data_IF_289562803745
#
_entry.id   IF_289562803745
#
_cell.length_a   1.000
_cell.length_b   1.000
_cell.length_c   1.000
_cell.angle_alpha   90.00
_cell.angle_beta   90.00
_cell.angle_gamma   90.00
#
_symmetry.space_group_name_H-M   'P 1'
#
loop_
_entity.id
_entity.type
_entity.pdbx_description
1 polymer ?
#
# COMPACT_ATOMS: atom_id res chain seq x y z
N UNK A 1 3.72 15.43 7.52
CA UNK A 1 3.53 16.87 7.25
C UNK A 1 3.33 17.41 8.73
N UNK A 2 4.13 18.48 9.15
CA UNK A 2 3.10 19.14 10.15
C UNK A 2 2.08 19.76 10.56
N UNK A 3 1.10 19.83 11.16
CA UNK A 3 -0.11 20.43 11.14
C UNK A 3 0.07 21.97 11.35
N UNK A 4 1.20 22.28 11.72
CA UNK A 4 1.41 23.95 11.81
C UNK A 4 1.95 24.83 10.11
N UNK A 5 1.16 25.14 9.55
CA UNK A 5 0.52 25.86 8.12
C UNK A 5 2.00 26.59 8.44
N UNK A 6 2.42 27.37 9.06
CA UNK A 6 3.83 28.38 9.20
C UNK A 6 4.69 27.70 9.36
N UNK A 7 5.24 26.48 10.25
CA UNK A 7 5.96 25.47 9.80
C UNK A 7 5.91 25.05 8.84
N UNK A 8 4.92 24.88 7.64
CA UNK A 8 4.95 23.99 6.48
C UNK A 8 5.22 25.39 5.69
N UNK A 9 5.32 26.58 5.38
CA UNK A 9 6.01 27.40 4.87
C UNK A 9 6.87 27.92 4.80
N UNK A 10 8.07 27.83 6.13
CA UNK A 10 9.29 27.70 6.75
C UNK A 10 10.00 26.55 5.83
N UNK A 11 9.47 25.47 6.04
CA UNK A 11 10.11 24.51 5.57
C UNK A 11 10.34 24.52 3.74
N UNK A 12 8.79 25.35 3.01
CA UNK A 12 9.34 25.61 1.79
C UNK A 12 10.05 26.63 1.16
N UNK A 13 9.97 27.28 2.00
CA UNK A 13 10.77 28.44 1.85
C UNK A 13 12.47 28.20 1.78
N UNK A 14 12.98 27.34 2.71
CA UNK A 14 13.98 26.64 3.11
C UNK A 14 15.02 26.31 2.28
N UNK A 15 13.64 25.86 0.92
CA UNK A 15 14.20 25.05 -0.67
C UNK A 15 15.49 23.58 -0.28
N UNK A 16 14.79 23.14 0.58
CA UNK A 16 15.87 22.07 0.89
C UNK A 16 14.97 20.98 0.32
N UNK A 17 15.83 20.44 -0.81
CA UNK A 17 14.54 19.35 -1.44
C UNK A 17 15.30 17.79 -1.10
N UNK A 18 15.06 17.03 -1.56
CA UNK A 18 15.28 15.32 -1.68
C UNK A 18 15.14 14.41 -2.67
N UNK A 19 15.57 13.78 -3.07
CA UNK A 19 14.94 12.74 -4.51
C UNK A 19 14.09 11.53 -3.86
N UNK A 20 13.07 11.31 -4.12
CA UNK A 20 12.38 10.11 -3.51
C UNK A 20 12.19 9.06 -4.16
N UNK A 21 11.74 8.01 -4.38
CA UNK A 21 11.59 6.67 -5.15
C UNK A 21 9.73 6.93 -5.86
N UNK A 22 9.36 6.81 -6.80
CA UNK A 22 8.32 6.66 -7.11
C UNK A 22 7.52 5.30 -7.49
N UNK A 23 6.49 4.65 -7.05
CA UNK A 23 6.18 3.45 -7.42
C UNK A 23 5.44 3.52 -9.06
N UNK A 24 5.51 2.61 -9.69
CA UNK A 24 4.60 2.73 -10.70
C UNK A 24 3.83 1.34 -11.06
N UNK A 25 2.23 1.23 -11.47
CA UNK A 25 2.00 0.01 -11.91
C UNK A 25 1.71 0.27 -12.94
N UNK A 26 1.35 -0.82 -13.77
CA UNK A 26 1.61 -0.84 -15.42
C UNK A 26 0.05 -2.00 -15.24
N UNK A 27 -1.06 -2.27 -15.77
CA UNK A 27 -1.48 -2.51 -16.11
C UNK A 27 -2.58 -2.41 -17.49
N UNK A 28 -3.55 -3.72 -17.66
CA UNK A 28 -3.94 -3.73 -19.23
C UNK A 28 -5.38 -3.34 -19.08
N UNK A 29 -6.06 -2.57 -20.19
CA UNK A 29 -7.58 -2.82 -19.91
C UNK A 29 -7.56 -2.93 -21.57
N UNK A 30 -8.45 -3.97 -22.26
CA UNK A 30 -8.24 -4.03 -23.23
C UNK A 30 -7.23 -3.80 -24.61
N UNK A 31 -6.13 -4.67 -23.97
CA UNK A 31 -5.07 -4.79 -24.21
C UNK A 31 -4.31 -3.55 -24.43
N UNK A 32 -4.73 -2.45 -23.65
CA UNK A 32 -3.87 -1.25 -23.95
C UNK A 32 -3.46 -1.15 -22.25
N UNK A 33 -1.59 -0.87 -22.55
CA UNK A 33 -1.07 -0.51 -20.92
C UNK A 33 -1.86 0.76 -20.92
N UNK A 34 -1.86 1.19 -19.26
CA UNK A 34 -1.85 2.00 -18.22
C UNK A 34 -1.25 2.19 -17.04
N UNK A 35 -1.16 3.31 -16.73
CA UNK A 35 -0.06 3.27 -15.85
C UNK A 35 -0.84 4.39 -14.61
N UNK A 36 -0.54 3.91 -13.32
CA UNK A 36 -0.56 4.26 -12.46
C UNK A 36 0.60 4.85 -11.40
N UNK A 37 1.00 6.22 -10.88
CA UNK A 37 2.18 6.16 -10.09
C UNK A 37 1.39 6.30 -8.50
N UNK A 38 2.13 6.14 -7.50
CA UNK A 38 2.35 6.06 -6.33
C UNK A 38 3.43 6.54 -5.83
N UNK A 39 3.34 7.14 -4.49
CA UNK A 39 4.38 8.08 -3.67
C UNK A 39 4.28 6.74 -2.09
N UNK A 40 3.66 6.55 -2.07
CA UNK A 40 3.27 5.68 -0.87
C UNK A 40 3.04 4.22 -0.80
N UNK A 41 1.80 3.65 -1.36
CA UNK A 41 1.39 2.54 -0.87
C UNK A 41 0.69 2.06 -2.58
N UNK A 42 0.59 0.62 -2.95
CA UNK A 42 -0.30 0.24 -3.75
C UNK A 42 -0.47 -1.26 -3.41
N UNK A 43 -1.83 -1.08 -2.87
CA UNK A 43 -2.93 -2.28 -2.09
C UNK A 43 -3.22 -3.06 -2.95
N UNK A 44 -3.39 -4.38 -3.19
CA UNK A 44 -4.26 -5.66 -3.27
C UNK A 44 -5.17 -6.30 -2.51
N UNK A 45 -6.03 -7.21 -2.78
CA UNK A 45 -7.15 -7.49 -1.38
C UNK A 45 -7.71 -6.51 -1.08
N UNK A 46 -8.04 -6.95 0.05
CA UNK A 46 -8.67 -6.20 1.01
C UNK A 46 -8.72 -4.93 1.41
N UNK A 47 -7.89 -4.10 0.90
CA UNK A 47 -7.30 -2.45 1.13
C UNK A 47 -8.05 -2.22 -0.13
N UNK A 48 -8.72 -2.26 -1.26
CA UNK A 48 -9.02 -1.45 -2.14
C UNK A 48 -10.48 -1.40 -1.30
N UNK A 49 -11.26 -2.57 -0.90
CA UNK A 49 -12.72 -2.29 -0.28
C UNK A 49 -12.25 -1.88 0.72
N UNK A 50 -11.72 -1.48 1.89
CA UNK A 50 -11.32 -0.33 2.86
C UNK A 50 -11.16 1.20 2.57
N UNK A 51 -10.75 1.12 1.61
CA UNK A 51 -10.52 2.51 0.66
C UNK A 51 -11.89 3.38 0.44
N UNK A 52 -12.89 1.94 -0.26
CA UNK A 52 -14.03 2.50 -1.06
C UNK A 52 -14.97 2.92 0.80
N UNK A 53 -15.03 1.71 1.33
CA UNK A 53 -15.51 1.73 2.80
C UNK A 53 -15.19 3.33 3.71
N UNK A 54 -13.92 3.40 4.02
CA UNK A 54 -13.37 4.89 3.93
C UNK A 54 -13.83 6.21 3.66
N UNK A 55 -14.17 6.40 2.36
CA UNK A 55 -14.73 7.01 1.69
C UNK A 55 -16.07 6.98 1.93
N UNK A 56 -17.31 5.81 1.90
CA UNK A 56 -18.36 6.19 2.19
C UNK A 56 -18.59 6.72 3.97
N UNK A 57 -17.80 6.57 4.33
CA UNK A 57 -17.78 6.56 5.48
C UNK A 57 -17.71 8.31 6.31
N UNK A 58 -16.67 8.76 5.18
CA UNK A 58 -16.11 9.99 5.27
C UNK A 58 -17.45 11.44 4.51
N UNK A 59 -18.44 10.62 3.57
CA UNK A 59 -18.85 11.33 2.85
C UNK A 59 -20.00 11.68 4.64
N UNK A 60 -20.69 10.72 5.00
CA UNK A 60 -21.61 10.42 6.32
C UNK A 60 -21.62 10.90 7.62
N UNK A 61 -20.07 10.75 7.78
CA UNK A 61 -19.34 11.38 9.55
C UNK A 61 -18.02 12.36 9.15
N UNK A 62 -18.19 12.57 8.18
CA UNK A 62 -16.56 13.52 7.68
C UNK A 62 -15.55 12.70 8.08
N UNK A 63 -14.61 13.89 7.74
CA UNK A 63 -12.95 13.02 7.39
C UNK A 63 -11.99 12.30 8.58
N UNK A 64 -12.36 11.52 9.49
CA UNK A 64 -12.15 11.18 10.79
C UNK A 64 -10.67 9.97 9.87
N UNK A 65 -9.77 9.90 10.79
CA UNK A 65 -8.61 8.77 10.75
C UNK A 65 -9.02 7.64 11.16
N UNK A 66 -10.14 7.26 12.11
CA UNK A 66 -10.82 6.21 12.37
C UNK A 66 -11.71 5.94 11.27
N UNK A 67 -12.39 6.28 10.18
CA UNK A 67 -13.04 6.23 9.73
C UNK A 67 -12.41 4.62 8.47
N UNK A 68 -10.99 4.60 8.46
CA UNK A 68 -10.06 3.58 7.92
C UNK A 68 -10.17 2.17 8.87
N UNK A 69 -10.21 2.82 10.26
CA UNK A 69 -10.48 1.42 10.87
C UNK A 69 -12.15 0.89 10.90
N UNK A 70 -12.42 1.46 11.03
CA UNK A 70 -14.04 1.11 10.97
C UNK A 70 -14.16 0.61 9.61
N UNK A 71 -13.52 0.83 8.80
CA UNK A 71 -13.86 0.34 6.93
C UNK A 71 -13.16 -1.16 7.23
N UNK A 72 -12.03 -1.24 7.81
CA UNK A 72 -11.15 -2.38 7.88
C UNK A 72 -12.22 -3.61 8.55
N UNK A 73 -12.74 -3.21 9.65
CA UNK A 73 -13.60 -3.89 10.35
C UNK A 73 -14.80 -4.94 9.83
N UNK A 74 -15.92 -3.22 8.74
CA UNK A 74 -16.76 -4.11 8.01
C UNK A 74 -16.56 -4.53 7.09
N UNK A 75 -14.76 -4.28 6.24
CA UNK A 75 -14.63 -5.47 5.07
C UNK A 75 -14.11 -6.60 5.91
N UNK A 76 -13.63 -7.12 6.98
CA UNK A 76 -13.82 -8.06 7.17
C UNK A 76 -14.63 -9.44 7.25
N UNK A 77 -15.57 -9.02 7.48
CA UNK A 77 -16.85 -10.00 7.21
C UNK A 77 -17.02 -9.87 5.68
N UNK A 78 -16.66 -9.03 4.86
CA UNK A 78 -17.46 -9.55 3.33
C UNK A 78 -16.73 -9.89 2.37
N UNK A 79 -15.45 -9.72 2.65
CA UNK A 79 -14.24 -10.14 2.02
C UNK A 79 -13.72 -11.67 1.38
N UNK A 80 -13.77 -11.50 0.08
CA UNK A 80 -13.50 -12.74 -0.34
C UNK A 80 -12.01 -13.28 -0.75
N UNK A 81 -10.97 -13.80 -0.34
CA UNK A 81 -9.89 -13.69 -0.60
C UNK A 81 -9.76 -14.41 -2.15
N UNK A 82 -8.76 -13.53 -3.14
CA UNK A 82 -8.50 -14.07 -4.21
C UNK A 82 -7.02 -14.70 -4.29
N UNK A 83 -7.25 -15.51 -5.21
CA UNK A 83 -6.36 -16.25 -5.74
C UNK A 83 -5.37 -15.46 -6.54
N UNK A 84 -4.16 -15.02 -6.00
CA UNK A 84 -3.28 -14.13 -6.49
C UNK A 84 -1.49 -15.31 -6.74
N UNK A 85 -0.90 -14.88 -8.02
CA UNK A 85 0.34 -15.32 -7.79
C UNK A 85 1.29 -14.11 -8.01
N UNK A 86 2.37 -13.93 -7.33
CA UNK A 86 3.83 -12.74 -7.13
C UNK A 86 4.62 -13.24 -7.89
N UNK A 87 5.49 -13.06 -8.65
CA UNK A 87 6.57 -13.21 -9.19
C UNK A 87 7.71 -11.83 -9.34
N UNK A 88 8.94 -12.53 -8.80
CA UNK A 88 10.31 -11.71 -8.65
C UNK A 88 10.94 -12.24 -9.45
N UNK A 89 11.54 -11.16 -10.78
CA UNK A 89 12.65 -11.65 -11.16
C UNK A 89 12.36 -13.16 -11.82
N UNK A 90 11.13 -12.84 -12.40
CA UNK A 90 10.90 -14.62 -13.15
C UNK A 90 10.57 -15.50 -12.46
N UNK A 91 10.39 -15.78 -10.88
CA UNK A 91 10.37 -16.47 -9.44
C UNK A 91 8.93 -16.42 -9.11
N UNK A 92 8.55 -17.35 -9.27
CA UNK A 92 7.27 -17.29 -8.28
C UNK A 92 7.69 -17.70 -6.74
N UNK A 93 7.00 -16.26 -5.73
CA UNK A 93 7.71 -16.54 -4.54
C UNK A 93 6.48 -16.56 -3.81
N UNK A 94 5.32 -16.30 -4.03
CA UNK A 94 3.77 -16.38 -3.39
C UNK A 94 2.90 -16.72 -4.55
N UNK A 95 2.15 -18.04 -3.83
CA UNK A 95 0.72 -18.46 -4.74
C UNK A 95 -0.03 -18.75 -4.43
N UNK A 96 -1.80 -18.28 -3.94
CA UNK A 96 -2.37 -18.82 -3.43
C UNK A 96 -3.75 -18.17 -3.29
N UNK A 97 -4.02 -17.83 -1.70
CA UNK A 97 -5.39 -17.17 -1.79
C UNK A 97 -4.75 -15.49 -0.35
N UNK A 98 -4.80 -14.62 -0.98
CA UNK A 98 -3.96 -13.66 -0.68
C UNK A 98 -5.20 -12.89 0.35
N UNK A 99 -5.06 -12.42 1.62
CA UNK A 99 -5.70 -11.06 2.40
C UNK A 99 -5.63 -9.96 2.25
N UNK A 100 -4.14 -9.51 2.04
CA UNK A 100 -3.41 -8.13 2.06
C UNK A 100 -2.21 -8.93 0.73
N UNK A 101 -2.46 -7.77 -0.16
CA UNK A 101 -1.00 -7.72 -0.71
C UNK A 101 -0.94 -6.12 -0.96
N UNK A 102 0.43 -5.73 0.37
CA UNK A 102 0.84 -4.20 0.48
C UNK A 102 1.97 -3.62 -0.54
N UNK A 103 2.40 -3.31 -1.50
CA UNK A 103 3.92 -3.33 -1.89
C UNK A 103 3.60 -1.46 -1.69
N UNK A 104 4.46 -0.96 -0.80
CA UNK A 104 5.35 0.09 -0.34
C UNK A 104 6.40 0.74 -0.60
N UNK A 105 6.42 2.20 -1.10
CA UNK A 105 7.22 2.99 -0.64
C UNK A 105 7.66 4.14 0.42
N UNK A 106 6.31 3.84 1.07
CA UNK A 106 6.36 4.72 2.22
C UNK A 106 6.02 3.48 3.66
N UNK A 107 6.33 4.15 4.78
CA UNK A 107 6.17 2.72 5.81
C UNK A 107 4.82 3.38 6.52
N UNK A 108 3.87 4.45 6.24
CA UNK A 108 2.62 4.11 6.92
C UNK A 108 1.74 4.17 5.76
N UNK A 109 0.39 3.54 6.31
CA UNK A 109 -0.85 3.67 4.98
C UNK A 109 -1.97 4.42 6.31
N UNK A 110 -3.33 4.53 5.69
CA UNK A 110 -4.51 4.92 6.51
C UNK A 110 -4.81 4.97 7.78
N UNK A 111 -4.98 5.71 8.08
CA UNK A 111 -5.24 6.21 9.84
C UNK A 111 -4.03 5.95 10.59
N UNK A 112 -3.04 6.09 10.28
CA UNK A 112 -1.51 5.77 11.25
C UNK A 112 -1.16 4.45 10.99
N UNK A 113 -1.42 3.50 10.19
CA UNK A 113 -1.10 2.24 10.67
C UNK A 113 0.31 1.88 10.06
N UNK A 114 0.71 1.76 10.54
CA UNK A 114 2.44 1.31 9.85
C UNK A 114 2.64 -0.46 9.24
N UNK A 115 2.29 -0.53 8.27
CA UNK A 115 1.83 -1.61 7.32
C UNK A 115 3.56 -2.27 7.32
N UNK A 116 4.46 -1.39 6.69
CA UNK A 116 5.58 -1.77 5.61
C UNK A 116 6.54 -0.82 6.89
N UNK A 117 7.00 -1.32 7.92
CA UNK A 117 7.69 -0.47 8.56
C UNK A 117 9.37 -0.62 8.02
N UNK A 118 9.68 -0.60 7.37
CA UNK A 118 11.28 -0.97 7.19
C UNK A 118 11.20 -0.40 5.46
N UNK A 119 10.11 0.04 4.58
CA UNK A 119 9.84 1.41 3.83
C UNK A 119 10.80 2.59 3.55
N UNK A 120 11.73 2.70 2.80
CA UNK A 120 12.54 4.18 2.64
C UNK A 120 11.92 4.51 1.40
N UNK A 121 11.31 5.43 1.29
CA UNK A 121 11.39 6.39 -0.29
C UNK A 121 12.24 6.56 -0.76
N UNK A 122 13.68 6.07 -0.65
CA UNK A 122 14.60 6.49 -1.23
C UNK A 122 15.61 5.31 -1.21
N UNK A 123 15.85 4.54 -0.80
CA UNK A 123 16.60 2.86 -1.26
C UNK A 123 16.05 2.37 -2.30
N UNK A 124 15.59 2.97 -3.57
CA UNK A 124 15.55 2.54 -4.90
C UNK A 124 14.55 0.91 -5.11
N UNK A 125 13.96 0.36 -4.43
CA UNK A 125 12.93 -0.72 -4.00
C UNK A 125 11.77 -0.12 -3.26
N UNK A 126 10.85 -1.74 -3.17
CA UNK A 126 9.32 -1.44 -2.82
C UNK A 126 9.55 -2.30 -1.55
N UNK A 127 8.95 -2.03 -0.82
CA UNK A 127 8.82 -3.23 0.76
C UNK A 127 7.59 -3.69 0.44
N UNK A 128 7.54 -5.00 0.62
CA UNK A 128 6.22 -5.13 -0.12
C UNK A 128 5.75 -6.44 0.93
N UNK A 129 4.43 -6.50 1.39
CA UNK A 129 3.58 -7.30 2.38
C UNK A 129 2.90 -8.33 2.03
N UNK A 130 2.82 -9.59 1.99
CA UNK A 130 1.65 -10.42 1.33
C UNK A 130 1.01 -11.42 2.78
N UNK A 131 -0.09 -11.12 2.98
CA UNK A 131 -0.68 -11.66 3.73
C UNK A 131 -1.56 -12.86 3.15
N UNK A 132 -1.42 -14.27 3.97
CA UNK A 132 -2.65 -14.98 3.50
C UNK A 132 -3.50 -14.91 4.73
N UNK A 133 -4.78 -15.60 4.17
CA UNK A 133 -6.33 -15.51 5.01
C UNK A 133 -6.05 -15.49 6.48
N UNK A 134 -6.04 -14.69 7.53
CA UNK A 134 -5.80 -15.18 9.13
C UNK A 134 -7.09 -15.48 9.75
N UNK A 135 -6.81 -16.25 10.59
CA UNK A 135 -8.18 -16.70 11.10
C UNK A 135 -8.56 -15.21 12.05
N UNK A 136 -9.34 -15.12 13.15
CA UNK A 136 -10.01 -14.43 13.78
C UNK A 136 -8.74 -14.29 14.90
N UNK A 137 -8.69 -15.15 15.34
CA UNK A 137 -7.48 -15.06 16.59
C UNK A 137 -6.53 -14.10 16.22
N UNK A 138 -5.92 -14.83 14.77
CA UNK A 138 -5.10 -13.76 14.63
C UNK A 138 -5.13 -12.83 13.67
N UNK A 139 -6.57 -12.40 13.61
CA UNK A 139 -6.76 -11.11 13.46
C UNK A 139 -6.60 -10.28 14.41
N UNK A 140 -7.22 -10.76 15.69
CA UNK A 140 -6.78 -9.87 17.10
C UNK A 140 -5.73 -9.71 17.06
N UNK A 141 -4.54 -10.10 16.96
CA UNK A 141 -3.25 -10.48 17.52
C UNK A 141 -2.92 -9.71 16.64
N UNK A 142 -3.07 -9.29 14.98
CA UNK A 142 -2.07 -8.22 13.89
C UNK A 142 -3.00 -7.04 14.51
N UNK A 143 -3.89 -6.90 14.83
CA UNK A 143 -4.21 -5.06 14.82
C UNK A 143 -3.61 -4.34 16.02
N UNK A 144 -3.08 -4.84 17.32
CA UNK A 144 -1.99 -4.20 18.41
C UNK A 144 -0.69 -3.78 16.87
N UNK A 145 -0.03 -5.14 16.40
CA UNK A 145 1.16 -5.14 15.72
C UNK A 145 1.31 -3.98 14.29
N UNK A 146 -0.23 -3.81 14.07
CA UNK A 146 -0.33 -2.73 12.97
C UNK A 146 0.01 -1.39 12.87
N UNK A 147 -0.39 -0.81 14.52
CA UNK A 147 0.01 0.18 14.73
C UNK A 147 1.22 0.19 15.20
N UNK A 148 1.87 -0.97 16.05
CA UNK A 148 3.54 -0.51 16.62
C UNK A 148 4.79 -1.07 15.09
N UNK A 149 4.24 -1.32 14.26
CA UNK A 149 4.83 -1.92 12.99
C UNK A 149 5.59 -3.17 13.01
N UNK A 150 5.23 -3.94 13.82
CA UNK A 150 5.37 -5.93 14.28
C UNK A 150 4.69 -6.55 13.39
N UNK A 151 4.15 -6.07 12.37
CA UNK A 151 3.10 -7.23 11.39
C UNK A 151 4.46 -8.38 10.93
N UNK A 152 4.99 -7.73 11.33
CA UNK A 152 6.09 -9.09 9.65
C UNK A 152 6.63 -10.04 10.90
N UNK A 153 6.50 -9.99 11.88
CA UNK A 153 6.83 -11.02 13.22
C UNK A 153 5.72 -12.21 13.32
N UNK A 154 4.69 -11.86 12.30
CA UNK A 154 3.32 -13.04 12.36
C UNK A 154 3.81 -13.96 11.28
N UNK A 155 3.38 -15.37 11.56
CA UNK A 155 4.05 -16.74 10.67
C UNK A 155 2.81 -16.27 9.73
N UNK A 156 2.35 -15.21 9.53
CA UNK A 156 1.25 -15.50 7.98
C UNK A 156 1.43 -14.46 7.43
N UNK A 157 2.83 -13.52 7.21
CA UNK A 157 2.94 -12.68 6.77
C UNK A 157 4.19 -12.73 6.47
N UNK A 158 3.89 -12.47 4.81
CA UNK A 158 5.51 -12.78 4.02
C UNK A 158 6.08 -12.20 3.42
N UNK A 159 7.36 -11.27 3.99
CA UNK A 159 7.59 -9.67 3.84
C UNK A 159 8.78 -9.65 2.52
N UNK A 160 8.67 -9.19 1.31
CA UNK A 160 9.47 -9.17 0.09
C UNK A 160 10.00 -8.04 -0.28
N UNK A 161 11.30 -7.75 -0.94
CA UNK A 161 11.74 -6.54 -1.20
C UNK A 161 12.46 -6.45 -2.50
N UNK A 162 11.63 -5.92 -3.49
CA UNK A 162 12.17 -5.69 -5.05
C UNK A 162 11.94 -4.32 -5.48
N UNK A 163 12.66 -4.31 -6.47
CA UNK A 163 12.20 -3.03 -7.09
C UNK A 163 11.45 -3.58 -9.34
N UNK A 164 11.13 -4.67 -8.89
CA UNK A 164 10.02 -5.05 -10.17
C UNK A 164 9.56 -6.40 -9.70
N UNK A 165 7.88 -6.52 -9.47
CA UNK A 165 7.15 -7.56 -9.16
C UNK A 165 6.01 -7.08 -9.95
N UNK A 166 5.93 -8.93 -10.44
CA UNK A 166 4.73 -9.32 -11.60
C UNK A 166 3.83 -9.92 -10.34
N UNK A 167 2.73 -9.13 -10.60
CA UNK A 167 1.21 -9.76 -10.08
C UNK A 167 0.21 -10.43 -11.04
N UNK A 168 -0.22 -11.88 -11.10
CA UNK A 168 -0.94 -12.19 -11.80
C UNK A 168 -2.18 -12.25 -10.93
N UNK A 169 -3.36 -12.22 -11.68
CA UNK A 169 -4.90 -12.49 -11.39
C UNK A 169 -5.33 -12.78 -12.02
N UNK A 170 -5.96 -14.21 -11.49
CA UNK A 170 -7.28 -15.06 -12.22
C UNK A 170 -8.62 -14.66 -12.67
N UNK A 171 -8.86 -13.32 -11.90
CA UNK A 171 -10.08 -12.95 -12.28
C UNK A 171 -10.07 -11.28 -11.87
N UNK A 172 -11.37 -10.85 -11.99
CA UNK A 172 -11.56 -9.20 -12.10
C UNK A 172 -11.01 -8.91 -10.86
N UNK A 173 -9.68 -7.94 -10.39
CA UNK A 173 -9.59 -7.55 -8.97
C UNK A 173 -9.91 -6.25 -9.00
N UNK A 174 -9.91 -5.51 -7.93
CA UNK A 174 -9.68 -3.91 -7.64
C UNK A 174 -8.00 -3.55 -7.13
N UNK A 175 -7.54 -2.78 -7.14
CA UNK A 175 -6.13 -2.03 -6.68
C UNK A 175 -6.87 -0.81 -6.01
N UNK A 176 -5.69 -0.21 -5.07
CA UNK A 176 -5.97 0.34 -4.56
C UNK A 176 -4.29 1.38 -4.98
N UNK A 177 -4.15 2.48 -5.42
CA UNK A 177 -2.74 3.39 -4.98
C UNK A 177 -2.75 4.87 -4.83
N UNK A 178 -2.04 4.98 -3.49
CA UNK A 178 -3.03 6.44 -2.48
C UNK A 178 -3.24 6.90 -2.36
N UNK A 179 -4.73 5.61 -1.81
CA UNK A 179 -6.10 5.54 -1.46
C UNK A 179 -6.83 5.63 -2.96
N UNK A 180 -6.55 5.72 -4.43
CA UNK A 180 -7.63 5.65 -5.23
C UNK A 180 -7.82 4.37 -6.15
N UNK A 181 -8.74 4.30 -5.86
CA UNK A 181 -9.12 2.87 -6.23
C UNK A 181 -9.59 2.51 -7.47
N UNK A 182 -8.91 1.12 -8.63
CA UNK A 182 -9.39 1.31 -9.88
C UNK A 182 -9.21 -0.46 -10.06
N UNK A 183 -9.64 -0.45 -11.32
CA UNK A 183 -10.37 -2.24 -11.20
C UNK A 183 -9.60 -2.36 -12.44
N UNK A 184 -9.08 -3.84 -12.14
CA UNK A 184 -8.29 -4.34 -13.07
C UNK A 184 -8.63 -6.42 -13.64
N UNK A 185 -8.17 -5.87 -14.94
CA UNK A 185 -8.16 -7.57 -15.52
C UNK A 185 -7.04 -8.23 -15.94
N UNK A 186 -6.69 -9.09 -15.50
CA UNK A 186 -4.92 -9.47 -16.03
C UNK A 186 -4.07 -9.21 -15.16
N UNK A 187 -2.51 -9.14 -15.85
CA UNK A 187 -1.33 -9.14 -14.50
C UNK A 187 -0.83 -7.47 -14.56
N UNK A 188 -0.49 -7.10 -13.09
CA UNK A 188 0.03 -6.24 -13.13
C UNK A 188 1.52 -6.29 -13.11
N UNK A 189 2.08 -5.22 -13.93
CA UNK A 189 3.48 -4.98 -13.18
C UNK A 189 3.77 -3.64 -12.35
N UNK A 190 4.82 -4.08 -11.00
CA UNK A 190 5.12 -2.80 -10.34
C UNK A 190 6.01 -2.42 -10.22
N UNK A 191 6.78 -1.77 -10.45
CA UNK A 191 8.35 -1.07 -10.85
C UNK A 191 8.70 0.25 -9.75
N UNK A 192 9.98 0.40 -9.25
CA UNK A 192 10.15 1.15 -8.62
C UNK A 192 10.90 2.31 -9.59
N UNK A 193 10.65 3.24 -9.15
CA UNK A 193 11.23 4.33 -9.96
C UNK A 193 12.48 5.14 -9.33
N UNK A 194 13.76 4.26 -9.10
CA UNK A 194 14.29 5.76 -8.05
C UNK A 194 14.57 6.69 -8.29
N UNK A 195 14.76 7.66 -7.49
CA UNK A 195 14.81 9.38 -7.69
C UNK A 195 14.26 10.09 -8.10
N UNK A 196 12.63 9.36 -8.55
CA UNK A 196 11.87 9.76 -9.71
C UNK A 196 11.32 11.20 -9.41
N UNK A 197 11.15 11.66 -8.16
CA UNK A 197 10.36 13.02 -7.85
C UNK A 197 11.34 13.72 -6.76
N UNK A 198 11.74 14.74 -7.16
CA UNK A 198 11.67 16.08 -5.70
C UNK A 198 11.51 16.43 -4.93
N UNK A 199 11.15 16.19 -3.93
CA UNK A 199 10.09 16.77 -2.60
C UNK A 199 10.98 17.48 -1.56
N UNK A 200 10.15 18.40 -1.55
CA UNK A 200 10.88 19.60 -0.70
C UNK A 200 10.52 19.14 1.08
N UNK A 201 11.54 18.73 1.76
CA UNK A 201 11.87 18.32 3.14
C UNK A 201 12.62 19.26 3.91
N UNK A 202 12.43 18.87 5.63
CA UNK A 202 12.83 19.49 6.30
C UNK A 202 14.18 19.64 6.12
N UNK A 203 15.07 20.31 6.81
CA UNK A 203 16.32 20.40 6.68
C UNK A 203 16.67 19.17 8.20
N UNK A 204 17.02 17.89 7.99
CA UNK A 204 17.40 17.26 9.38
C UNK A 204 18.62 17.90 9.79
N UNK A 205 18.68 18.37 10.84
CA UNK A 205 19.91 18.72 11.32
C UNK A 205 20.68 17.39 12.38
#
# INVERSE_FOLDING_TARGET
LNKDFKRSLDIFFQGYSKSIDVGCVTYWRNNIPHHRYFINSLGFGIEPMVCRGAEQLKYYIGSHHVNYFFALIASLFKYKNPHLRLEVDGKTIVEGKMFVTSIANGSYVGGGMKLNPDADPCDGVLHSMFLTPPSFKEILQAVPKLFNGRLHELPFIHPVVSNNLLMHTKQHQSFEADGIVMDVSGPCQVTCMKGALQMIVPRVR
#
